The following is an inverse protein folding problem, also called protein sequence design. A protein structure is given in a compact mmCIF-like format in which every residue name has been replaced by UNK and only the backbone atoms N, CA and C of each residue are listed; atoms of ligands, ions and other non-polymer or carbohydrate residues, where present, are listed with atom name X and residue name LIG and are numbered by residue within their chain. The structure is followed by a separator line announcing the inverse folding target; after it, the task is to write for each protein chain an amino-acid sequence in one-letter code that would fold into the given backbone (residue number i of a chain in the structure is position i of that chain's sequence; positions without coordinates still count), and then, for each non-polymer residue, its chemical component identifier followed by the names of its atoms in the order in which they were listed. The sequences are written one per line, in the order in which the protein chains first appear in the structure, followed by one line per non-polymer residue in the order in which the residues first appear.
data_IF_416185800780
#
_entry.id   IF_416185800780
#
_cell.length_a   1.000
_cell.length_b   1.000
_cell.length_c   1.000
_cell.angle_alpha   90.00
_cell.angle_beta   90.00
_cell.angle_gamma   90.00
#
_symmetry.space_group_name_H-M   'P 1'
#
loop_
_entity.id
_entity.type
_entity.pdbx_description
1 polymer ?
#
# COMPACT_ATOMS: atom_id res chain seq x y z
N UNK A 1 -3.05 51.79 -42.92
CA UNK A 1 -1.50 51.42 -42.33
C UNK A 1 -2.52 50.84 -41.03
N UNK A 2 -3.60 51.39 -40.37
CA UNK A 2 -3.82 51.10 -38.61
C UNK A 2 -4.68 49.57 -38.88
N UNK A 3 -5.07 49.35 -39.71
CA UNK A 3 -6.15 47.83 -39.48
C UNK A 3 -4.98 46.76 -39.47
N UNK A 4 -3.98 47.19 -40.40
CA UNK A 4 -3.00 45.86 -40.71
C UNK A 4 -2.43 45.85 -39.18
N UNK A 5 -2.29 46.81 -38.15
CA UNK A 5 -1.19 47.03 -36.84
C UNK A 5 -2.18 45.87 -35.93
N UNK A 6 -3.67 46.76 -35.68
CA UNK A 6 -4.73 45.96 -35.18
C UNK A 6 -4.72 44.83 -35.22
N UNK A 7 -4.95 43.68 -36.39
CA UNK A 7 -4.62 42.58 -36.76
C UNK A 7 -3.66 41.80 -36.46
N UNK A 8 -2.54 42.36 -36.32
CA UNK A 8 -0.90 41.92 -36.02
C UNK A 8 -1.18 41.89 -34.06
N UNK A 9 -1.75 42.92 -33.85
CA UNK A 9 -1.46 43.11 -32.37
C UNK A 9 -2.32 41.63 -31.74
N UNK A 10 -3.77 41.67 -32.52
CA UNK A 10 -5.12 40.56 -31.75
C UNK A 10 -4.37 39.46 -32.13
N UNK A 11 -3.87 39.07 -33.26
CA UNK A 11 -3.10 37.88 -33.35
C UNK A 11 -1.97 37.25 -32.54
N UNK A 12 -1.16 38.16 -31.85
CA UNK A 12 -0.33 38.27 -31.05
C UNK A 12 -0.66 37.84 -29.40
N UNK A 13 -1.83 38.71 -29.77
CA UNK A 13 -2.82 38.62 -28.07
C UNK A 13 -2.98 37.32 -27.66
N UNK A 14 -3.56 36.49 -28.81
CA UNK A 14 -4.31 35.19 -29.24
C UNK A 14 -3.49 34.03 -28.75
N UNK A 15 -2.19 34.63 -29.84
CA UNK A 15 -0.98 33.37 -29.43
C UNK A 15 -0.26 33.76 -28.15
N UNK A 16 -0.28 34.54 -27.66
CA UNK A 16 0.13 34.47 -26.27
C UNK A 16 -0.95 33.85 -25.27
N UNK A 17 -2.24 34.35 -25.08
CA UNK A 17 -3.27 33.28 -24.93
C UNK A 17 -3.06 31.92 -24.90
N UNK A 18 -3.23 31.01 -26.21
CA UNK A 18 -2.49 29.79 -26.65
C UNK A 18 -1.52 29.26 -25.65
N UNK A 19 -0.32 30.19 -25.67
CA UNK A 19 0.46 29.62 -25.21
C UNK A 19 0.50 29.79 -23.56
N UNK A 20 -0.17 30.24 -22.89
CA UNK A 20 -0.59 30.14 -21.21
C UNK A 20 -1.54 29.33 -21.22
N UNK A 21 -2.48 28.86 -21.76
CA UNK A 21 -3.37 28.33 -21.89
C UNK A 21 -3.26 26.52 -22.29
N UNK A 22 -2.19 26.74 -22.99
CA UNK A 22 -1.42 24.89 -23.13
C UNK A 22 -1.63 23.64 -22.04
N UNK A 23 -2.37 22.97 -22.24
CA UNK A 23 -2.07 21.64 -21.43
C UNK A 23 -0.75 21.47 -21.26
N UNK A 24 -0.16 21.78 -19.78
CA UNK A 24 0.97 20.96 -19.64
C UNK A 24 1.13 19.29 -20.14
N UNK A 25 0.91 19.06 -21.35
CA UNK A 25 1.29 17.37 -21.58
C UNK A 25 2.53 16.88 -20.85
N UNK A 26 3.41 17.73 -20.69
CA UNK A 26 4.98 17.11 -19.67
C UNK A 26 4.52 16.83 -18.25
N UNK A 27 3.64 16.95 -17.21
CA UNK A 27 3.19 16.61 -16.05
C UNK A 27 3.64 15.13 -15.76
N UNK A 28 3.98 14.62 -15.32
CA UNK A 28 4.38 12.92 -15.38
C UNK A 28 2.86 12.65 -14.58
N UNK A 29 2.56 11.79 -15.23
CA UNK A 29 1.37 11.22 -14.76
C UNK A 29 1.84 10.17 -13.24
N UNK A 30 0.84 11.04 -12.00
CA UNK A 30 0.91 10.56 -11.13
C UNK A 30 0.48 9.53 -11.04
N UNK A 31 1.51 8.54 -10.81
CA UNK A 31 0.89 7.10 -10.09
C UNK A 31 0.01 6.80 -9.24
N UNK A 32 -0.70 8.09 -8.52
CA UNK A 32 -2.44 7.76 -7.74
C UNK A 32 -3.04 7.05 -8.43
N UNK A 33 -3.19 6.02 -8.74
CA UNK A 33 -4.04 5.16 -8.77
C UNK A 33 -4.20 4.88 -7.18
N UNK A 34 -5.50 3.76 -6.81
CA UNK A 34 -5.29 3.59 -5.59
C UNK A 34 -4.40 2.30 -5.43
N UNK A 35 -3.93 2.52 -4.13
CA UNK A 35 -3.32 1.51 -3.27
C UNK A 35 -3.40 0.30 -3.74
N UNK A 36 -2.71 -0.75 -4.08
CA UNK A 36 -2.60 -1.93 -4.70
C UNK A 36 -2.75 -2.85 -3.99
N UNK A 37 -3.33 -2.87 -2.49
CA UNK A 37 -3.75 -3.52 -1.54
C UNK A 37 -5.38 -2.73 -1.30
N UNK A 38 -5.61 -1.97 -1.65
CA UNK A 38 -6.85 -1.39 -1.12
C UNK A 38 -8.26 -1.82 -0.98
N UNK A 39 -8.43 -3.66 -2.22
CA UNK A 39 -9.34 -3.97 -2.13
C UNK A 39 -9.30 -5.12 -0.78
N UNK A 40 -7.87 -5.66 -0.23
CA UNK A 40 -7.52 -6.10 1.27
C UNK A 40 -8.04 -5.47 2.41
N UNK A 41 -7.69 -3.75 2.56
CA UNK A 41 -8.38 -3.01 3.42
C UNK A 41 -9.73 -2.87 3.01
N UNK A 42 -10.57 -2.40 2.38
CA UNK A 42 -11.93 -2.52 2.19
C UNK A 42 -12.48 -3.76 3.14
N UNK A 43 -11.73 -5.00 2.57
CA UNK A 43 -12.72 -6.04 3.65
C UNK A 43 -11.95 -6.75 4.67
N UNK A 44 -11.01 -6.16 5.44
CA UNK A 44 -9.95 -6.69 6.48
C UNK A 44 -10.35 -5.49 7.33
N UNK A 45 -10.55 -4.18 6.64
CA UNK A 45 -10.45 -3.07 7.97
C UNK A 45 -11.69 -2.94 9.29
N UNK A 46 -12.83 -3.60 8.61
CA UNK A 46 -14.38 -3.48 9.62
C UNK A 46 -14.52 -5.13 9.50
N UNK A 47 -13.65 -6.12 9.17
CA UNK A 47 -14.31 -7.69 9.31
C UNK A 47 -14.12 -8.06 10.55
N UNK A 48 -15.59 -8.58 11.47
CA UNK A 48 -16.08 -9.01 12.65
C UNK A 48 -16.00 -10.64 12.72
N UNK A 49 -15.47 -11.11 11.36
CA UNK A 49 -15.04 -12.96 11.54
C UNK A 49 -13.45 -13.07 11.96
N UNK A 50 -13.31 -14.50 12.18
CA UNK A 50 -12.24 -14.84 12.58
C UNK A 50 -12.06 -16.57 12.04
N UNK A 51 -10.91 -16.77 11.54
CA UNK A 51 -10.63 -17.80 11.02
C UNK A 51 -10.43 -18.68 12.38
N UNK A 52 -10.86 -20.06 12.14
CA UNK A 52 -10.27 -21.64 12.90
C UNK A 52 -9.65 -21.94 12.52
N UNK A 53 -8.16 -22.44 12.90
CA UNK A 53 -7.26 -23.31 12.81
C UNK A 53 -8.16 -24.83 12.92
N UNK A 54 -7.58 -25.58 12.22
CA UNK A 54 -7.37 -27.12 12.61
C UNK A 54 -7.90 -27.56 14.41
N UNK A 55 -6.35 -26.84 14.81
CA UNK A 55 -6.46 -27.54 15.94
C UNK A 55 -7.68 -26.97 17.16
N UNK A 56 -8.43 -25.77 16.52
CA UNK A 56 -9.53 -25.47 17.19
C UNK A 56 -9.10 -23.72 17.51
N UNK A 57 -7.97 -23.22 17.73
CA UNK A 57 -7.46 -22.01 17.99
C UNK A 57 -8.14 -20.80 16.64
N UNK A 58 -8.36 -19.89 17.51
CA UNK A 58 -9.20 -18.71 16.16
C UNK A 58 -8.28 -17.77 15.84
N UNK A 59 -8.23 -16.72 15.50
CA UNK A 59 -7.78 -15.37 14.75
C UNK A 59 -8.59 -14.66 14.25
N UNK A 60 -9.21 -13.21 14.64
CA UNK A 60 -9.19 -12.21 14.20
C UNK A 60 -8.78 -12.34 12.68
N UNK A 61 -9.72 -11.55 11.43
CA UNK A 61 -9.71 -11.59 10.24
C UNK A 61 -9.57 -10.26 10.18
N UNK A 62 -10.08 -9.16 10.92
CA UNK A 62 -9.82 -7.61 11.06
C UNK A 62 -8.58 -7.57 11.10
N UNK A 63 -8.35 -6.45 10.37
CA UNK A 63 -6.58 -5.50 10.58
C UNK A 63 -6.62 -4.61 11.13
N UNK A 64 -6.29 -3.85 12.30
CA UNK A 64 -6.27 -2.64 12.78
C UNK A 64 -5.48 -1.52 11.37
N UNK A 65 -6.30 -1.03 10.39
CA UNK A 65 -5.70 0.03 9.68
C UNK A 65 -4.77 1.12 10.14
N UNK A 66 -5.47 1.18 11.25
CA UNK A 66 -5.18 2.71 11.89
C UNK A 66 -3.49 2.44 12.48
N UNK A 67 -3.18 1.19 12.90
CA UNK A 67 -2.28 0.86 13.47
C UNK A 67 -1.19 0.19 12.42
N UNK A 68 -1.39 0.21 11.49
CA UNK A 68 -0.85 -0.32 9.95
C UNK A 68 -0.14 0.77 9.35
N UNK A 69 -0.85 2.42 9.19
CA UNK A 69 -0.91 3.89 8.72
C UNK A 69 0.24 4.35 9.48
N UNK A 70 0.03 3.71 10.95
CA UNK A 70 0.94 4.50 11.83
C UNK A 70 2.58 4.08 11.86
N UNK A 71 2.63 2.64 11.24
CA UNK A 71 3.73 1.85 11.35
C UNK A 71 4.75 2.74 10.30
N UNK A 72 5.96 2.46 10.12
CA UNK A 72 6.83 2.71 9.32
C UNK A 72 7.40 1.86 7.98
N UNK A 73 6.28 0.89 7.95
CA UNK A 73 6.24 0.47 6.86
C UNK A 73 4.71 0.94 5.73
N UNK A 74 4.17 2.12 6.50
CA UNK A 74 3.35 2.99 5.59
C UNK A 74 4.31 4.28 5.39
N UNK A 75 5.01 4.63 5.95
CA UNK A 75 5.95 6.12 5.25
C UNK A 75 7.11 5.71 4.01
N UNK A 76 7.57 6.63 3.59
CA UNK A 76 8.49 7.04 2.23
C UNK A 76 8.23 6.08 1.01
N UNK A 77 8.07 4.75 1.46
CA UNK A 77 8.22 3.31 0.36
C UNK A 77 6.70 2.55 0.74
N UNK A 78 5.01 2.54 0.62
CA UNK A 78 4.03 1.94 1.19
C UNK A 78 4.18 0.88 1.04
N UNK A 79 4.96 0.26 2.67
CA UNK A 79 4.67 -1.50 2.00
C UNK A 79 3.27 -1.81 1.82
N UNK A 80 2.70 -2.63 0.90
CA UNK A 80 1.40 -3.18 1.12
C UNK A 80 1.17 -4.57 1.02
N UNK A 81 0.06 -5.35 1.80
CA UNK A 81 -0.51 -6.30 2.13
C UNK A 81 0.03 -7.24 1.83
N UNK A 82 0.54 -7.20 0.08
CA UNK A 82 1.16 -8.58 -0.42
C UNK A 82 2.77 -8.88 0.03
N UNK A 83 3.40 -7.63 0.29
CA UNK A 83 4.52 -7.56 0.91
C UNK A 83 5.03 -8.21 1.62
N UNK A 84 4.17 -8.61 2.64
CA UNK A 84 4.32 -9.61 4.13
C UNK A 84 3.47 -10.29 3.07
N UNK A 85 2.20 -10.53 2.55
CA UNK A 85 1.26 -11.53 2.31
C UNK A 85 1.61 -11.92 1.20
N UNK A 86 2.85 -12.72 0.61
CA UNK A 86 3.43 -13.24 -0.13
C UNK A 86 2.85 -13.93 -1.53
N UNK A 87 1.80 -14.66 -1.26
CA UNK A 87 1.53 -15.84 -1.95
C UNK A 87 0.27 -15.09 -2.68
N UNK A 88 0.56 -14.49 -3.99
CA UNK A 88 -0.46 -14.15 -4.38
C UNK A 88 -1.86 -14.97 -4.85
N UNK A 89 -1.49 -15.84 -4.95
CA UNK A 89 -2.21 -17.26 -5.48
C UNK A 89 -3.37 -17.63 -4.01
N UNK A 90 -2.80 -17.58 -3.21
CA UNK A 90 -3.06 -17.68 -1.90
C UNK A 90 -4.36 -16.69 -1.51
N UNK A 91 -3.78 -15.25 -1.31
CA UNK A 91 -4.49 -13.80 -0.73
C UNK A 91 -5.26 -13.74 -2.02
N UNK A 92 -5.57 -13.95 -3.35
CA UNK A 92 -6.13 -13.57 -4.13
C UNK A 92 -8.01 -13.82 -3.76
N UNK A 93 -8.63 -12.89 -3.73
CA UNK A 93 -10.05 -13.14 -3.84
C UNK A 93 -10.24 -14.22 -4.87
N UNK A 94 -11.61 -15.19 -5.10
CA UNK A 94 -11.68 -16.31 -3.61
C UNK A 94 -10.48 -16.94 -3.34
N UNK A 95 -10.11 -16.58 -2.17
CA UNK A 95 -9.25 -17.12 -0.93
C UNK A 95 -8.54 -18.80 -1.28
N UNK A 96 -7.66 -19.39 -1.37
CA UNK A 96 -7.77 -20.45 -1.10
C UNK A 96 -7.40 -20.86 0.08
N UNK A 97 -7.22 -22.36 0.76
CA UNK A 97 -7.68 -22.66 1.70
C UNK A 97 -5.98 -22.36 2.59
N UNK A 98 -5.92 -21.95 3.81
CA UNK A 98 -4.75 -21.55 4.68
C UNK A 98 -4.41 -23.11 4.76
N UNK A 99 -3.00 -23.47 4.59
CA UNK A 99 -2.36 -24.55 4.59
C UNK A 99 -1.67 -24.68 6.38
N UNK A 100 -1.59 -23.90 7.30
CA UNK A 100 -1.14 -23.69 8.61
C UNK A 100 -1.78 -24.22 9.26
N UNK A 101 -1.23 -25.31 10.59
CA UNK A 101 -2.24 -26.03 11.13
C UNK A 101 -2.62 -24.94 12.46
N UNK A 102 -2.15 -24.05 13.17
CA UNK A 102 -2.21 -23.34 13.65
C UNK A 102 -2.03 -22.13 13.64
N UNK A 103 -1.85 -21.08 14.65
CA UNK A 103 -1.53 -19.55 14.35
C UNK A 103 -0.56 -19.08 14.62
N UNK A 104 1.12 -20.31 15.53
CA UNK A 104 2.14 -20.10 15.22
C UNK A 104 2.97 -20.31 13.98
N UNK A 105 2.06 -21.20 13.40
CA UNK A 105 2.71 -21.77 12.40
C UNK A 105 2.30 -20.81 11.01
N UNK A 106 1.35 -20.13 11.00
CA UNK A 106 0.90 -18.74 10.12
C UNK A 106 1.79 -17.77 10.66
N UNK A 107 1.90 -17.61 11.78
CA UNK A 107 2.80 -16.11 12.54
C UNK A 107 4.10 -16.45 12.15
N UNK A 108 5.05 -17.59 12.00
CA UNK A 108 5.97 -18.02 11.44
C UNK A 108 6.17 -17.69 9.98
N UNK A 109 5.12 -18.26 9.26
CA UNK A 109 5.32 -18.17 7.86
C UNK A 109 5.40 -16.81 7.14
N UNK A 110 4.55 -16.04 7.75
CA UNK A 110 4.74 -14.49 7.28
C UNK A 110 5.66 -13.55 8.00
N UNK A 111 6.39 -13.90 9.29
CA UNK A 111 7.64 -13.47 9.70
C UNK A 111 8.81 -13.95 8.66
N UNK A 112 9.07 -15.00 8.30
CA UNK A 112 9.93 -15.09 6.83
C UNK A 112 10.20 -14.06 5.86
N UNK A 113 8.90 -13.89 5.37
CA UNK A 113 8.93 -12.86 4.51
C UNK A 113 9.46 -11.40 4.71
N UNK A 114 9.51 -10.79 6.29
CA UNK A 114 10.61 -10.18 6.93
C UNK A 114 12.16 -9.60 6.52
N UNK A 115 12.57 -10.75 6.03
CA UNK A 115 14.27 -10.79 5.08
C UNK A 115 13.97 -10.57 4.05
N UNK A 116 13.34 -10.50 3.50
CA UNK A 116 13.10 -10.21 1.81
C UNK A 116 13.44 -9.18 2.07
N UNK A 117 13.48 -7.66 2.74
CA UNK A 117 13.51 -6.62 2.97
C UNK A 117 14.51 -6.14 4.25
N UNK A 118 14.67 -6.81 4.99
CA UNK A 118 15.69 -6.71 6.26
C UNK A 118 16.28 -8.19 6.52
N UNK A 119 18.01 -7.93 5.87
CA UNK A 119 19.08 -8.72 5.51
C UNK A 119 20.40 -7.93 6.38
N UNK A 120 21.24 -8.74 6.76
CA UNK A 120 21.23 -10.53 7.25
C UNK A 120 20.31 -10.05 8.28
N UNK A 121 18.96 -10.95 8.44
CA UNK A 121 18.22 -11.23 9.91
C UNK A 121 17.93 -9.67 10.09
N UNK A 122 16.41 -10.58 10.84
CA UNK A 122 15.46 -9.20 11.15
C UNK A 122 15.83 -8.33 12.21
N UNK A 123 16.41 -7.38 12.49
CA UNK A 123 16.52 -6.51 13.81
C UNK A 123 15.66 -6.78 14.90
N UNK A 124 14.51 -7.13 14.80
CA UNK A 124 13.23 -7.76 15.44
C UNK A 124 13.40 -8.81 16.39
N UNK A 125 14.27 -9.86 15.71
CA UNK A 125 14.94 -11.02 16.78
C UNK A 125 16.40 -11.12 17.18
N UNK A 126 17.25 -10.23 17.39
CA UNK A 126 18.45 -9.58 17.53
C UNK A 126 18.58 -9.70 19.09
N UNK A 127 17.67 -8.80 19.61
CA UNK A 127 17.45 -8.41 21.09
C UNK A 127 16.32 -8.83 21.38
N UNK A 128 16.19 -10.05 22.73
CA UNK A 128 15.38 -11.02 23.73
C UNK A 128 14.91 -9.29 24.61
N UNK A 129 14.30 -8.06 24.01
CA UNK A 129 14.55 -6.72 24.38
C UNK A 129 13.30 -6.93 24.54
N UNK A 130 12.20 -6.35 25.26
CA UNK A 130 10.68 -5.96 25.14
C UNK A 130 11.64 -4.48 24.28
N UNK A 131 10.22 -4.23 23.00
CA UNK A 131 10.28 -3.27 22.39
C UNK A 131 9.19 -2.18 23.38
N UNK A 132 9.77 -1.32 24.45
CA UNK A 132 8.87 -0.73 24.82
C UNK A 132 7.90 0.24 23.86
N UNK A 133 7.79 0.73 22.71
CA UNK A 133 6.70 1.22 21.83
C UNK A 133 5.78 0.13 21.39
N UNK A 134 5.51 -0.87 21.54
CA UNK A 134 4.77 -2.24 21.07
C UNK A 134 4.45 -3.15 22.26
N UNK A 135 3.04 -2.80 22.46
CA UNK A 135 2.10 -3.07 23.97
C UNK A 135 2.18 -5.21 23.52
N UNK A 136 2.43 -5.40 24.52
CA UNK A 136 3.13 -6.83 24.70
C UNK A 136 1.10 -7.55 24.13
#
# INVERSE_FOLDING_TARGET
MPIFKRRVLFLLFFALLWLAAAPRWNAPARADGPPPDLACRLCHGDMQREYTFPGGETMPLQVPLDALDASPHNDGASVACFNCHRSQARYRFPHQPNPAQNRREFVSEIARNCQGCHAPHNPLHETRQPNPDLPN
#
